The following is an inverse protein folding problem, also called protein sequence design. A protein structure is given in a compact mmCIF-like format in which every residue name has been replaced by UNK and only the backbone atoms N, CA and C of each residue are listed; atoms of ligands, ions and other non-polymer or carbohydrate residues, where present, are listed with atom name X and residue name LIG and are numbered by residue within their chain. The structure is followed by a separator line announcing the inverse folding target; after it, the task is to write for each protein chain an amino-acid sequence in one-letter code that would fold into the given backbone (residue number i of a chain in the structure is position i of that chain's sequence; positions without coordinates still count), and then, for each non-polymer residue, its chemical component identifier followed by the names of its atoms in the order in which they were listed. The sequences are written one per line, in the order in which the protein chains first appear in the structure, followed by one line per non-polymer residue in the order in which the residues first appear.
data_IF_559344034656
#
_entry.id   IF_559344034656
#
_cell.length_a   1.000
_cell.length_b   1.000
_cell.length_c   1.000
_cell.angle_alpha   90.00
_cell.angle_beta   90.00
_cell.angle_gamma   90.00
#
_symmetry.space_group_name_H-M   'P 1'
#
loop_
_entity.id
_entity.type
_entity.pdbx_description
1 polymer ?
#
# COMPACT_ATOMS: atom_id res chain seq x y z
N UNK A 1 5.49 20.13 -9.59
CA UNK A 1 5.65 18.81 -10.67
C UNK A 1 6.09 19.22 -12.14
N UNK A 2 7.06 17.75 -12.49
CA UNK A 2 7.67 17.78 -14.03
C UNK A 2 6.11 17.20 -14.75
N UNK A 3 6.22 17.75 -15.50
CA UNK A 3 4.60 17.73 -16.96
C UNK A 3 5.24 16.16 -17.56
N UNK A 4 5.83 15.26 -17.60
CA UNK A 4 6.19 13.77 -17.70
C UNK A 4 5.87 12.90 -16.59
N UNK A 5 5.97 13.73 -15.05
CA UNK A 5 5.97 12.65 -14.30
C UNK A 5 6.84 11.01 -14.44
N UNK A 6 8.07 11.61 -15.18
CA UNK A 6 8.73 9.97 -15.04
C UNK A 6 9.23 9.18 -13.38
N UNK A 7 8.86 7.69 -13.38
CA UNK A 7 9.46 7.14 -11.90
C UNK A 7 10.52 6.52 -12.42
N UNK A 8 11.31 6.37 -11.31
CA UNK A 8 12.66 5.75 -11.96
C UNK A 8 12.79 4.64 -10.20
N UNK A 9 13.25 3.26 -10.81
CA UNK A 9 13.89 2.83 -9.77
C UNK A 9 14.97 2.58 -9.50
N UNK A 10 15.37 3.18 -8.26
CA UNK A 10 17.32 4.01 -8.30
C UNK A 10 18.12 2.84 -7.37
N UNK A 11 16.91 1.92 -6.46
CA UNK A 11 18.06 0.97 -5.30
C UNK A 11 16.47 -0.01 -5.30
N UNK A 12 16.74 -1.45 -4.89
CA UNK A 12 16.44 -2.71 -4.60
C UNK A 12 17.04 -3.27 -3.77
N UNK A 13 16.90 -3.61 -2.71
CA UNK A 13 17.77 -4.17 -1.42
C UNK A 13 17.12 -5.35 -0.90
N UNK A 14 17.71 -6.40 -0.88
CA UNK A 14 17.00 -7.56 0.01
C UNK A 14 17.56 -7.50 1.41
N UNK A 15 16.86 -7.44 2.73
CA UNK A 15 16.57 -7.24 3.99
C UNK A 15 16.45 -8.29 4.61
N UNK A 16 15.80 -9.57 4.42
CA UNK A 16 15.64 -10.35 4.70
C UNK A 16 16.04 -11.04 5.69
N UNK A 17 17.66 -11.14 5.91
CA UNK A 17 18.39 -11.48 6.99
C UNK A 17 19.23 -10.88 8.08
N UNK A 18 18.89 -8.83 7.68
CA UNK A 18 19.20 -8.36 8.73
C UNK A 18 17.94 -7.90 9.89
N UNK A 19 18.85 -7.15 10.80
CA UNK A 19 17.27 -6.28 11.41
C UNK A 19 17.31 -4.58 10.44
N UNK A 20 15.83 -5.08 10.13
CA UNK A 20 15.43 -3.29 9.92
C UNK A 20 15.73 -2.38 10.77
N UNK A 21 16.72 -1.87 11.37
CA UNK A 21 16.70 -0.89 12.52
C UNK A 21 16.29 -0.02 11.83
N UNK A 22 16.27 1.93 12.39
CA UNK A 22 15.51 3.09 11.91
C UNK A 22 17.02 3.27 11.59
N UNK A 23 18.19 3.07 11.87
CA UNK A 23 19.74 3.63 11.40
C UNK A 23 19.83 3.00 10.49
N UNK A 24 20.19 1.64 10.22
CA UNK A 24 20.43 0.35 9.56
C UNK A 24 19.55 1.32 7.71
N UNK A 25 18.42 1.57 7.84
CA UNK A 25 17.16 1.99 6.80
C UNK A 25 17.51 3.21 6.80
N UNK A 26 18.01 4.04 7.23
CA UNK A 26 18.62 5.60 6.74
C UNK A 26 19.81 5.63 6.00
N UNK A 27 20.82 4.98 6.52
CA UNK A 27 21.98 4.79 5.76
C UNK A 27 21.85 3.87 4.33
N UNK A 28 21.02 3.20 4.33
CA UNK A 28 20.39 2.67 2.83
C UNK A 28 20.02 3.93 2.02
N UNK A 29 18.81 4.70 2.90
CA UNK A 29 18.21 5.92 2.42
C UNK A 29 19.73 6.94 1.85
N UNK A 30 20.36 7.36 2.71
CA UNK A 30 21.61 7.87 2.57
C UNK A 30 22.80 7.60 1.40
N UNK A 31 22.96 6.74 1.02
CA UNK A 31 23.31 6.16 0.08
C UNK A 31 22.56 6.48 -1.72
N UNK A 32 21.34 6.58 -1.70
CA UNK A 32 20.46 7.00 -2.32
C UNK A 32 20.56 8.43 -3.19
N UNK A 33 20.68 9.01 -1.66
CA UNK A 33 20.58 11.12 -1.44
C UNK A 33 21.76 11.07 -2.27
N UNK A 34 22.87 10.48 -1.40
CA UNK A 34 24.01 10.97 -1.80
C UNK A 34 24.66 10.55 -3.63
N UNK A 35 24.25 9.62 -3.73
CA UNK A 35 24.23 8.74 -5.16
C UNK A 35 23.53 9.72 -6.29
N UNK A 36 22.17 10.54 -6.01
CA UNK A 36 21.50 11.47 -7.22
C UNK A 36 21.74 13.09 -6.47
N UNK A 37 22.57 13.28 -4.87
CA UNK A 37 23.14 14.50 -4.70
C UNK A 37 21.42 14.88 -3.19
N UNK A 38 21.39 15.80 -2.64
CA UNK A 38 20.49 15.50 -1.86
C UNK A 38 19.48 17.21 -2.13
N UNK A 39 20.12 17.81 -3.40
CA UNK A 39 19.84 19.39 -3.21
C UNK A 39 18.68 18.79 -4.46
N UNK A 40 18.35 17.41 -4.77
CA UNK A 40 17.21 16.95 -5.81
C UNK A 40 16.40 16.65 -5.51
N UNK A 41 16.32 15.98 -4.06
CA UNK A 41 15.14 15.69 -3.16
C UNK A 41 14.40 16.97 -2.58
N UNK A 42 12.93 16.76 -2.51
CA UNK A 42 11.79 17.46 -2.13
C UNK A 42 11.49 16.85 -0.86
N UNK A 43 11.13 15.38 -1.13
CA UNK A 43 10.25 14.81 0.21
C UNK A 43 10.76 13.61 -0.15
N UNK A 44 10.62 12.57 1.28
CA UNK A 44 10.42 11.39 1.71
C UNK A 44 9.48 10.69 1.95
N UNK A 45 8.72 9.68 1.25
CA UNK A 45 6.97 9.27 1.25
C UNK A 45 7.41 8.09 1.98
N UNK A 46 7.33 7.31 2.85
CA UNK A 46 7.23 6.11 3.35
C UNK A 46 5.94 5.80 4.82
N UNK A 47 5.50 4.92 4.69
CA UNK A 47 5.03 3.98 5.26
C UNK A 47 5.09 4.19 6.92
N UNK A 48 4.42 4.19 7.86
CA UNK A 48 4.64 4.38 9.39
C UNK A 48 4.93 3.14 10.24
N UNK A 49 5.37 2.11 9.78
CA UNK A 49 6.44 1.30 10.78
C UNK A 49 7.53 2.02 11.55
N UNK A 50 7.51 1.61 12.82
CA UNK A 50 8.19 1.99 13.50
C UNK A 50 9.62 2.44 13.31
N UNK A 51 10.45 1.18 12.61
CA UNK A 51 11.56 1.85 11.94
C UNK A 51 12.07 2.32 10.98
N UNK A 52 10.87 3.08 9.57
CA UNK A 52 11.22 3.58 8.40
C UNK A 52 10.59 4.71 9.23
N UNK A 53 9.82 4.68 10.15
CA UNK A 53 9.27 6.03 10.68
C UNK A 53 10.61 6.73 11.44
N UNK A 54 11.38 6.06 12.38
CA UNK A 54 12.85 6.35 13.00
C UNK A 54 13.62 6.39 11.86
N UNK A 55 13.81 6.31 10.53
CA UNK A 55 14.69 6.57 9.65
C UNK A 55 14.16 7.53 8.83
N UNK A 56 13.41 7.58 8.25
CA UNK A 56 13.14 8.98 7.42
C UNK A 56 12.55 10.46 9.08
N UNK A 57 13.02 10.03 10.14
CA UNK A 57 13.53 11.40 11.05
C UNK A 57 14.93 11.59 11.01
N UNK A 58 15.62 10.08 11.13
CA UNK A 58 16.95 10.68 10.92
C UNK A 58 17.64 11.31 9.93
N UNK A 59 16.70 10.97 8.86
CA UNK A 59 17.08 12.00 7.32
C UNK A 59 16.27 13.21 7.50
N UNK A 60 15.34 13.13 7.78
CA UNK A 60 15.02 15.10 7.83
C UNK A 60 15.44 15.77 8.48
N UNK A 61 16.55 15.00 9.73
CA UNK A 61 17.27 15.75 10.48
C UNK A 61 18.89 16.28 9.74
N UNK A 62 19.04 14.90 9.62
CA UNK A 62 20.37 15.40 8.52
C UNK A 62 20.04 15.96 7.07
N UNK A 63 19.20 16.08 6.89
CA UNK A 63 19.27 16.74 5.20
C UNK A 63 17.59 17.86 5.34
N UNK A 64 17.58 19.30 6.29
CA UNK A 64 16.49 20.32 6.68
C UNK A 64 15.77 20.16 5.52
N UNK A 65 16.28 20.45 3.43
CA UNK A 65 15.60 20.34 3.05
C UNK A 65 14.61 19.70 2.08
N UNK A 66 15.03 18.44 2.37
CA UNK A 66 14.07 17.04 2.36
C UNK A 66 12.85 17.03 3.46
N UNK A 67 11.48 17.24 2.86
CA UNK A 67 9.94 17.07 3.58
C UNK A 67 9.84 15.28 3.67
N UNK A 68 9.78 14.89 4.82
CA UNK A 68 9.43 14.14 5.97
C UNK A 68 7.53 14.19 5.33
N UNK A 69 7.21 12.65 4.75
CA UNK A 69 5.87 12.83 4.29
C UNK A 69 5.72 11.73 4.81
N UNK A 70 4.88 11.54 5.61
CA UNK A 70 3.71 9.61 5.54
C UNK A 70 2.93 9.41 4.61
N UNK A 71 3.29 8.10 4.23
CA UNK A 71 1.94 7.56 3.46
C UNK A 71 0.71 7.27 3.64
N UNK A 72 0.50 8.39 2.91
CA UNK A 72 -1.09 8.65 3.06
C UNK A 72 -1.78 7.87 3.43
N UNK A 73 -1.93 6.49 2.02
CA UNK A 73 -2.89 5.24 1.56
C UNK A 73 -2.92 4.28 3.19
N UNK A 74 -1.69 4.28 4.03
CA UNK A 74 -1.96 4.01 5.46
C UNK A 74 -3.24 4.67 6.39
N UNK A 75 -3.14 5.98 5.80
CA UNK A 75 -4.38 6.32 6.53
C UNK A 75 -5.41 5.84 6.45
N UNK A 76 -6.09 5.84 4.67
CA UNK A 76 -6.67 5.53 4.10
C UNK A 76 -6.97 3.84 4.57
N UNK A 77 -5.72 3.48 4.62
CA UNK A 77 -6.53 1.79 5.30
C UNK A 77 -6.85 2.11 6.84
N UNK A 78 -6.48 2.64 7.32
CA UNK A 78 -7.11 2.51 9.05
C UNK A 78 -8.52 3.34 9.56
N UNK A 79 -8.45 4.38 8.36
CA UNK A 79 -10.09 4.58 8.54
C UNK A 79 -10.95 3.34 7.90
N UNK A 80 -10.61 2.75 6.91
CA UNK A 80 -11.33 1.65 6.02
C UNK A 80 -11.20 0.82 7.44
N UNK A 81 -10.36 0.23 7.44
CA UNK A 81 -10.18 -0.92 9.19
C UNK A 81 -11.55 -0.43 10.40
N UNK A 82 -11.20 0.96 10.19
CA UNK A 82 -12.23 1.23 11.59
C UNK A 82 -13.67 1.49 11.33
N UNK A 83 -13.65 1.44 9.81
CA UNK A 83 -15.53 1.47 9.65
C UNK A 83 -15.83 -0.18 9.55
N UNK A 84 -14.60 -1.08 9.02
CA UNK A 84 -15.30 -2.56 8.91
C UNK A 84 -15.45 -3.11 10.22
N UNK A 85 -14.25 -2.79 11.17
CA UNK A 85 -14.74 -3.23 12.87
C UNK A 85 -16.51 -3.01 13.17
N UNK A 86 -16.94 -1.75 12.76
CA UNK A 86 -18.47 -1.19 13.08
C UNK A 86 -19.33 -2.71 12.65
N UNK A 87 -19.89 -3.20 13.73
CA UNK A 87 -20.81 -4.65 14.21
C UNK A 87 -21.36 -4.72 12.50
N UNK A 88 -22.34 -4.14 12.21
CA UNK A 88 -23.18 -3.63 11.28
C UNK A 88 -22.44 -4.18 10.16
N UNK A 89 -21.49 -3.21 9.46
CA UNK A 89 -20.75 -3.44 8.67
C UNK A 89 -19.79 -4.28 8.63
N UNK A 90 -19.33 -5.03 9.50
CA UNK A 90 -18.22 -6.49 9.89
C UNK A 90 -19.56 -7.49 9.41
N UNK A 91 -20.90 -7.48 9.63
CA UNK A 91 -21.75 -8.01 9.41
C UNK A 91 -22.29 -8.34 7.76
N UNK A 92 -22.37 -7.26 7.06
CA UNK A 92 -22.45 -6.89 5.42
C UNK A 92 -21.37 -7.53 4.89
N UNK A 93 -19.77 -6.96 5.26
CA UNK A 93 -19.23 -7.64 4.53
C UNK A 93 -18.59 -9.20 5.02
N UNK A 94 -18.92 -9.45 6.03
CA UNK A 94 -19.16 -11.05 6.28
C UNK A 94 -20.09 -11.88 5.19
N UNK A 95 -21.28 -11.10 4.74
CA UNK A 95 -22.10 -11.71 4.05
C UNK A 95 -21.25 -11.84 2.62
N UNK A 96 -21.17 -10.65 2.14
CA UNK A 96 -20.43 -10.53 1.10
C UNK A 96 -19.30 -11.21 0.31
N UNK A 97 -18.98 -11.72 1.56
CA UNK A 97 -17.68 -12.34 1.31
C UNK A 97 -17.83 -14.20 1.17
N UNK A 98 -19.09 -14.60 2.00
CA UNK A 98 -20.00 -15.63 1.73
C UNK A 98 -20.58 -15.92 0.28
N UNK A 99 -20.90 -14.57 -0.46
CA UNK A 99 -21.60 -14.74 -1.84
C UNK A 99 -20.20 -14.87 -2.89
N UNK A 100 -19.11 -14.59 -2.55
CA UNK A 100 -18.38 -13.52 -3.09
C UNK A 100 -17.45 -15.53 -3.41
N UNK A 101 -17.66 -16.41 -2.22
CA UNK A 101 -16.81 -17.39 -2.15
C UNK A 101 -17.63 -18.78 -2.45
N UNK A 102 -19.28 -18.25 -2.65
CA UNK A 102 -20.35 -19.18 -2.94
C UNK A 102 -19.67 -19.03 -4.47
N UNK A 103 -19.64 -17.99 -5.61
CA UNK A 103 -19.54 -17.62 -7.17
C UNK A 103 -18.02 -18.05 -7.60
N UNK A 104 -16.99 -17.78 -6.63
CA UNK A 104 -15.92 -18.07 -7.21
C UNK A 104 -15.48 -19.90 -6.93
N UNK A 105 -16.25 -20.60 -5.91
CA UNK A 105 -15.41 -22.31 -5.78
C UNK A 105 -17.08 -22.99 -6.80
N UNK A 106 -18.02 -22.30 -7.32
CA UNK A 106 -19.21 -22.77 -7.81
C UNK A 106 -18.83 -22.80 -9.01
N UNK A 107 -18.41 -24.29 -9.76
CA UNK A 107 -18.25 -23.82 -11.17
C UNK A 107 -19.79 -23.38 -11.89
N UNK A 108 -20.85 -23.79 -11.99
CA UNK A 108 -21.98 -23.52 -12.07
C UNK A 108 -22.70 -22.33 -11.72
N UNK A 109 -22.13 -21.65 -10.93
CA UNK A 109 -22.46 -20.76 -9.99
C UNK A 109 -21.60 -19.20 -10.98
N UNK A 110 -20.15 -19.75 -11.09
CA UNK A 110 -19.16 -18.80 -11.64
C UNK A 110 -20.01 -19.05 -13.44
N UNK A 111 -20.56 -19.48 -13.98
CA UNK A 111 -21.01 -19.93 -15.17
C UNK A 111 -21.91 -18.84 -15.24
N UNK A 112 -23.20 -19.14 -14.51
CA UNK A 112 -24.23 -18.50 -14.54
C UNK A 112 -24.23 -16.77 -14.35
N UNK A 113 -23.06 -16.53 -13.43
CA UNK A 113 -22.48 -15.13 -13.21
C UNK A 113 -22.11 -14.28 -14.09
N UNK A 114 -20.79 -15.06 -14.94
CA UNK A 114 -20.26 -14.63 -16.36
C UNK A 114 -20.67 -14.36 -17.23
N UNK A 115 -22.21 -15.42 -17.50
CA UNK A 115 -23.28 -15.02 -18.63
C UNK A 115 -24.27 -13.91 -18.38
N UNK A 116 -24.62 -13.51 -16.95
CA UNK A 116 -25.32 -12.05 -16.39
C UNK A 116 -24.50 -11.26 -16.71
N UNK A 117 -23.09 -10.81 -16.52
CA UNK A 117 -22.27 -10.29 -16.62
C UNK A 117 -21.81 -9.61 -17.98
N UNK A 118 -21.93 -10.98 -18.80
CA UNK A 118 -21.79 -10.50 -20.59
C UNK A 118 -23.22 -9.60 -21.01
N UNK A 119 -24.23 -10.35 -20.61
CA UNK A 119 -25.65 -9.94 -20.78
C UNK A 119 -25.95 -8.91 -20.58
N UNK A 120 -25.49 -8.26 -19.55
CA UNK A 120 -25.46 -6.93 -19.20
C UNK A 120 -24.61 -5.95 -19.47
N UNK A 121 -23.69 -6.21 -19.92
CA UNK A 121 -22.43 -5.08 -20.37
C UNK A 121 -21.86 -4.46 -19.46
N UNK A 122 -21.62 -5.36 -17.90
CA UNK A 122 -21.13 -4.88 -17.46
C UNK A 122 -19.33 -4.67 -17.11
N UNK A 123 -18.47 -3.69 -17.46
CA UNK A 123 -17.64 -3.72 -17.29
C UNK A 123 -16.83 -3.93 -15.46
N UNK A 124 -16.05 -4.77 -15.41
CA UNK A 124 -15.69 -4.55 -13.96
C UNK A 124 -14.50 -5.73 -13.82
N UNK A 125 -13.66 -5.66 -12.74
CA UNK A 125 -12.95 -6.93 -12.33
C UNK A 125 -14.01 -7.86 -11.74
N UNK A 126 -13.28 -8.91 -11.39
CA UNK A 126 -13.67 -10.05 -10.64
C UNK A 126 -13.99 -9.72 -9.15
N UNK A 127 -15.26 -10.48 -9.05
CA UNK A 127 -14.91 -10.83 -7.59
C UNK A 127 -14.65 -11.36 -6.25
N UNK A 128 -13.86 -9.68 -5.38
CA UNK A 128 -13.02 -9.60 -4.72
C UNK A 128 -13.37 -10.28 -3.48
N UNK A 129 -13.14 -11.17 -1.93
CA UNK A 129 -12.87 -10.95 -0.72
C UNK A 129 -12.51 -9.84 0.01
N UNK A 130 -12.86 -9.45 0.85
CA UNK A 130 -12.01 -8.18 1.52
C UNK A 130 -11.32 -9.74 2.42
N UNK A 131 -10.30 -8.16 2.50
CA UNK A 131 -8.64 -9.17 3.17
C UNK A 131 -8.06 -8.66 4.04
N UNK A 132 -8.35 -8.20 5.48
CA UNK A 132 -7.94 -7.55 6.47
C UNK A 132 -6.05 -7.74 6.09
N UNK A 133 -5.54 -6.34 5.50
CA UNK A 133 -4.70 -6.15 5.34
C UNK A 133 -3.78 -5.60 6.45
N UNK A 134 -2.55 -6.08 6.97
CA UNK A 134 -1.57 -6.10 8.35
C UNK A 134 -1.10 -4.54 8.23
#
# INVERSE_FOLDING_TARGET
MTGSRKEYLLSLEDFSNIRHTGEHLSNVIEKVINKVEAKKFVAIVSDNGLNVAAARKIIANNYPNIINVRYITHCVNLISTSIVKINKVKYIVKCANILTKYFKNSTLGSSWLNEVIKSKNIEGRELKTYVETR
#
